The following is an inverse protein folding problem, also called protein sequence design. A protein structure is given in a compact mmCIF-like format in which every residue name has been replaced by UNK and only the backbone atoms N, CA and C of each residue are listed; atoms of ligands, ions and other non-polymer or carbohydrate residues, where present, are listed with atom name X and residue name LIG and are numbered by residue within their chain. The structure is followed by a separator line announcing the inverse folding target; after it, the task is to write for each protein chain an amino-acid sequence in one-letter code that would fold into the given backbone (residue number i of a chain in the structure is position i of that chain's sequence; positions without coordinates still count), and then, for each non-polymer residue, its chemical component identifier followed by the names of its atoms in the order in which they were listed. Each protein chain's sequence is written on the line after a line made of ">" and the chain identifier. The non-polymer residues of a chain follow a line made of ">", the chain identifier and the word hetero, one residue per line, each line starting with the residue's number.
data_IF_954632503232
#
_entry.id   IF_954632503232
#
_cell.length_a   1.000
_cell.length_b   1.000
_cell.length_c   1.000
_cell.angle_alpha   90.00
_cell.angle_beta   90.00
_cell.angle_gamma   90.00
#
_symmetry.space_group_name_H-M   'P 1'
#
loop_
_entity.id
_entity.type
_entity.pdbx_description
1 polymer ?
#
# COMPACT_ATOMS: atom_id res chain seq x y z
N UNK A 1 -5.15 45.73 12.87
CA UNK A 1 -6.62 44.85 12.16
C UNK A 1 -8.13 45.65 12.77
N UNK A 2 -8.87 46.25 11.86
CA UNK A 2 -10.26 46.61 12.65
C UNK A 2 -10.97 45.58 13.30
N UNK A 3 -11.53 46.13 14.56
CA UNK A 3 -12.17 45.33 15.22
C UNK A 3 -13.48 44.25 14.00
N UNK A 4 -14.00 44.87 13.03
CA UNK A 4 -14.70 44.40 12.32
C UNK A 4 -14.30 43.12 11.58
N UNK A 5 -13.07 43.05 10.81
CA UNK A 5 -12.55 42.21 10.30
C UNK A 5 -11.97 40.79 11.30
N UNK A 6 -12.26 41.15 12.23
CA UNK A 6 -12.09 40.12 13.30
C UNK A 6 -13.43 39.02 13.01
N UNK A 7 -14.55 40.30 13.14
CA UNK A 7 -15.99 39.51 13.59
C UNK A 7 -16.05 38.85 12.32
N UNK A 8 -15.94 39.06 11.27
CA UNK A 8 -15.75 38.93 9.45
C UNK A 8 -15.34 37.25 9.61
N UNK A 9 -14.45 37.07 10.04
CA UNK A 9 -13.45 36.12 9.79
C UNK A 9 -13.49 34.88 10.47
N UNK A 10 -14.20 35.50 12.27
CA UNK A 10 -15.39 34.54 12.84
C UNK A 10 -16.69 34.11 12.06
N UNK A 11 -17.18 34.97 12.01
CA UNK A 11 -18.74 34.39 11.35
C UNK A 11 -18.34 33.83 9.96
N UNK A 12 -17.49 34.17 9.11
CA UNK A 12 -17.49 32.93 7.93
C UNK A 12 -16.85 31.64 8.64
N UNK A 13 -15.94 31.61 9.90
CA UNK A 13 -15.56 30.05 10.25
C UNK A 13 -16.77 29.37 10.77
N UNK A 14 -17.65 29.98 11.44
CA UNK A 14 -18.57 29.86 12.36
C UNK A 14 -19.49 29.01 11.21
N UNK A 15 -20.15 29.80 9.96
CA UNK A 15 -20.46 29.39 8.71
C UNK A 15 -20.20 28.13 7.75
N UNK A 16 -18.99 27.87 7.83
CA UNK A 16 -18.22 27.20 7.39
C UNK A 16 -18.11 25.91 7.79
N UNK A 17 -17.79 25.88 9.22
CA UNK A 17 -17.22 24.60 10.09
C UNK A 17 -18.31 23.97 9.93
N UNK A 18 -19.74 24.06 10.33
CA UNK A 18 -20.44 22.82 9.98
C UNK A 18 -20.08 21.90 8.66
N UNK A 19 -19.83 22.36 7.59
CA UNK A 19 -19.69 22.30 6.08
C UNK A 19 -19.11 21.23 6.12
N UNK A 20 -17.50 21.49 7.32
CA UNK A 20 -16.84 20.58 7.35
C UNK A 20 -16.48 19.43 8.11
N UNK A 21 -17.29 19.17 8.85
CA UNK A 21 -18.01 18.50 10.17
C UNK A 21 -19.36 17.21 9.33
N UNK A 22 -19.52 17.26 8.59
CA UNK A 22 -20.31 16.15 7.79
C UNK A 22 -19.99 14.84 8.60
N UNK A 23 -20.92 13.84 9.50
CA UNK A 23 -20.40 13.03 9.96
C UNK A 23 -20.35 12.00 8.79
N UNK A 24 -19.29 11.32 9.09
CA UNK A 24 -19.22 10.32 7.52
C UNK A 24 -19.58 8.76 8.19
N UNK A 25 -21.08 8.29 7.40
CA UNK A 25 -21.68 7.28 7.34
C UNK A 25 -20.80 6.08 7.11
N UNK A 26 -20.58 5.06 7.98
CA UNK A 26 -19.66 4.01 7.90
C UNK A 26 -20.45 2.91 6.48
N UNK A 27 -19.52 2.95 5.62
CA UNK A 27 -19.51 2.74 3.98
C UNK A 27 -18.64 1.28 4.37
N UNK A 28 -19.71 0.17 3.90
CA UNK A 28 -18.82 -1.35 3.64
C UNK A 28 -18.92 -1.29 2.40
N UNK A 29 -17.58 -1.12 1.92
CA UNK A 29 -17.92 -1.91 0.53
C UNK A 29 -16.07 -2.24 0.29
N UNK A 30 -16.20 -2.99 -0.75
CA UNK A 30 -14.34 -3.48 -1.34
C UNK A 30 -14.74 -3.57 -3.44
N UNK A 31 -14.03 -3.71 -4.19
CA UNK A 31 -14.02 -3.91 -5.45
C UNK A 31 -13.08 -4.77 -5.80
N UNK A 32 -12.99 -6.13 -6.25
CA UNK A 32 -11.48 -6.67 -6.88
C UNK A 32 -11.27 -5.88 -8.33
N UNK A 33 -10.02 -6.07 -8.44
CA UNK A 33 -9.30 -5.31 -9.28
C UNK A 33 -7.60 -5.78 -9.42
N UNK A 34 -7.40 -4.91 -10.99
CA UNK A 34 -5.89 -5.53 -11.52
C UNK A 34 -6.01 -6.98 -11.49
N UNK A 35 -6.93 -7.94 -11.51
CA UNK A 35 -7.08 -9.36 -11.80
C UNK A 35 -6.40 -10.02 -13.29
N UNK A 36 -5.45 -11.43 -13.36
CA UNK A 36 -5.19 -11.82 -14.51
C UNK A 36 -5.00 -12.95 -14.08
N UNK A 37 -5.08 -13.91 -15.11
CA UNK A 37 -5.07 -15.44 -14.99
C UNK A 37 -3.50 -15.72 -15.72
N UNK A 38 -3.44 -17.48 -15.18
CA UNK A 38 -2.56 -18.11 -15.72
C UNK A 38 -2.86 -19.44 -15.21
N UNK A 39 -2.06 -20.35 -16.02
CA UNK A 39 -1.79 -21.82 -15.49
C UNK A 39 -0.29 -22.01 -15.18
N UNK A 40 -0.03 -22.47 -14.36
CA UNK A 40 1.17 -22.98 -13.99
C UNK A 40 1.96 -24.09 -14.51
N UNK A 41 3.17 -24.38 -13.95
CA UNK A 41 3.90 -25.31 -14.61
C UNK A 41 3.17 -26.83 -13.82
N UNK A 42 2.51 -26.63 -12.91
CA UNK A 42 2.10 -28.01 -12.36
C UNK A 42 0.81 -28.37 -13.12
N UNK A 43 -0.10 -27.27 -13.91
CA UNK A 43 -1.18 -27.04 -14.84
C UNK A 43 -2.18 -26.55 -14.12
N UNK A 44 -2.03 -26.26 -12.76
CA UNK A 44 -2.68 -25.67 -12.31
C UNK A 44 -3.23 -23.93 -12.24
N UNK A 45 -4.59 -23.86 -12.66
CA UNK A 45 -5.10 -22.60 -12.79
C UNK A 45 -5.30 -21.79 -11.65
N UNK A 46 -4.64 -20.49 -12.02
CA UNK A 46 -5.04 -19.46 -11.23
C UNK A 46 -5.94 -18.15 -11.76
N UNK A 47 -6.48 -17.37 -10.83
CA UNK A 47 -6.65 -15.47 -10.83
C UNK A 47 -6.30 -15.63 -9.56
N UNK A 48 -5.01 -14.64 -10.03
CA UNK A 48 -4.83 -13.37 -9.15
C UNK A 48 -5.04 -11.97 -9.38
N UNK A 49 -5.16 -11.53 -8.39
CA UNK A 49 -5.60 -9.85 -8.10
C UNK A 49 -5.58 -8.87 -6.69
N UNK A 50 -6.10 -8.22 -6.84
CA UNK A 50 -6.10 -7.41 -5.24
C UNK A 50 -7.61 -6.74 -5.19
N UNK A 51 -7.97 -7.43 -3.53
CA UNK A 51 -9.55 -6.67 -3.33
C UNK A 51 -8.97 -5.37 -2.74
N UNK A 52 -9.85 -4.26 -2.93
CA UNK A 52 -9.39 -2.50 -2.92
C UNK A 52 -10.38 -2.13 -1.77
N UNK A 53 -10.42 -2.26 -0.66
CA UNK A 53 -11.53 -1.75 0.24
C UNK A 53 -11.49 0.05 0.49
N UNK A 54 -13.32 0.27 -0.75
CA UNK A 54 -13.50 1.71 -1.32
C UNK A 54 -14.48 1.89 -0.25
N UNK A 55 -14.88 1.33 0.97
CA UNK A 55 -15.15 1.78 1.90
C UNK A 55 -14.41 2.65 2.92
N UNK A 56 -15.17 2.80 4.40
CA UNK A 56 -14.49 3.91 5.59
C UNK A 56 -14.52 3.14 6.25
N UNK A 57 -14.50 1.85 6.55
CA UNK A 57 -14.60 0.73 7.56
C UNK A 57 -13.48 -0.26 7.42
N UNK A 58 -12.90 -0.63 8.37
CA UNK A 58 -12.15 -1.84 8.50
C UNK A 58 -13.03 -3.19 7.91
N UNK A 59 -12.06 -3.96 7.19
CA UNK A 59 -12.59 -5.25 6.45
C UNK A 59 -12.07 -6.45 6.81
N UNK A 60 -12.66 -7.63 6.98
CA UNK A 60 -11.79 -8.68 7.30
C UNK A 60 -12.51 -10.26 6.80
N UNK A 61 -11.98 -11.42 6.72
CA UNK A 61 -12.50 -12.24 6.36
C UNK A 61 -13.03 -12.14 4.49
N UNK A 62 -12.11 -11.62 4.04
CA UNK A 62 -12.33 -11.38 2.66
C UNK A 62 -11.85 -12.45 1.97
N UNK A 63 -13.09 -13.10 1.04
CA UNK A 63 -12.76 -14.19 0.39
C UNK A 63 -13.61 -13.86 -0.68
N UNK A 64 -12.62 -14.50 -2.15
CA UNK A 64 -13.03 -14.69 -3.37
C UNK A 64 -13.51 -15.84 -4.05
N UNK A 65 -14.33 -16.20 -4.38
CA UNK A 65 -14.69 -17.43 -5.13
C UNK A 65 -15.14 -17.46 -6.63
N UNK A 66 -14.67 -17.98 -7.24
CA UNK A 66 -14.16 -17.95 -8.75
C UNK A 66 -15.81 -19.18 -9.06
N UNK A 67 -16.14 -19.15 -9.87
CA UNK A 67 -17.73 -19.77 -10.96
C UNK A 67 -16.77 -20.26 -12.14
N UNK A 68 -15.99 -21.42 -12.03
CA UNK A 68 -15.01 -21.65 -13.33
C UNK A 68 -16.46 -22.38 -14.75
N UNK A 69 -16.54 -22.13 -15.75
CA UNK A 69 -16.98 -22.66 -17.18
C UNK A 69 -16.33 -23.28 -17.95
N UNK A 70 -16.42 -24.02 -18.64
CA UNK A 70 -16.09 -24.65 -19.53
C UNK A 70 -16.74 -23.78 -21.26
N UNK A 71 -16.39 -24.20 -22.35
CA UNK A 71 -16.82 -23.30 -23.45
C UNK A 71 -17.91 -23.50 -23.77
N UNK A 72 -18.80 -24.66 -23.35
CA UNK A 72 -20.34 -24.74 -23.41
C UNK A 72 -21.12 -24.38 -22.46
N UNK A 73 -20.48 -23.60 -21.41
CA UNK A 73 -21.24 -22.93 -20.60
C UNK A 73 -21.31 -23.62 -19.39
N UNK A 74 -21.26 -25.10 -19.41
CA UNK A 74 -21.74 -26.00 -18.16
C UNK A 74 -20.34 -25.52 -16.94
N UNK A 75 -20.57 -25.72 -15.68
CA UNK A 75 -19.90 -25.28 -14.63
C UNK A 75 -18.93 -25.78 -14.20
N UNK A 76 -17.83 -25.86 -14.15
CA UNK A 76 -16.52 -27.00 -13.97
C UNK A 76 -16.21 -26.90 -12.67
N UNK A 77 -16.26 -25.78 -11.99
CA UNK A 77 -15.53 -25.94 -10.51
C UNK A 77 -16.29 -24.40 -9.90
N UNK A 78 -15.96 -24.45 -8.54
CA UNK A 78 -15.95 -23.13 -7.91
C UNK A 78 -15.17 -23.23 -6.26
N UNK A 79 -13.87 -22.83 -7.28
CA UNK A 79 -12.50 -22.41 -6.17
C UNK A 79 -12.61 -21.10 -5.31
N UNK A 80 -12.25 -21.38 -4.24
CA UNK A 80 -12.04 -20.07 -3.39
C UNK A 80 -11.08 -19.73 -2.36
N UNK A 81 -10.41 -18.35 -2.02
CA UNK A 81 -9.74 -18.38 -1.20
C UNK A 81 -9.87 -16.78 -0.57
N UNK A 82 -9.48 -16.55 0.49
CA UNK A 82 -8.87 -15.55 1.29
C UNK A 82 -8.02 -15.13 1.04
N UNK A 83 -7.91 -13.43 1.24
CA UNK A 83 -6.94 -12.57 0.80
C UNK A 83 -5.84 -12.84 1.72
N UNK A 84 -4.69 -12.02 1.29
CA UNK A 84 -3.21 -12.69 1.79
C UNK A 84 -3.41 -11.84 3.19
N UNK A 85 -3.95 -11.09 3.58
CA UNK A 85 -4.12 -10.42 4.83
C UNK A 85 -5.31 -10.11 4.95
N UNK A 86 -5.32 -10.43 6.57
CA UNK A 86 -6.47 -10.95 7.12
C UNK A 86 -7.04 -9.47 7.53
N UNK A 87 -6.58 -8.24 7.68
CA UNK A 87 -7.53 -7.12 8.04
C UNK A 87 -7.35 -6.13 7.30
N UNK A 88 -7.98 -5.02 6.40
CA UNK A 88 -7.90 -4.11 5.39
C UNK A 88 -8.57 -2.67 5.95
N UNK A 89 -7.45 -2.09 5.82
CA UNK A 89 -7.84 -0.66 6.12
C UNK A 89 -8.47 0.33 5.06
N UNK A 90 -9.12 1.08 5.33
CA UNK A 90 -10.21 1.88 4.10
C UNK A 90 -8.92 2.47 3.16
N UNK A 91 -9.12 2.70 1.92
CA UNK A 91 -8.29 2.63 0.68
C UNK A 91 -7.27 1.80 0.59
N UNK A 92 -6.94 0.54 1.23
CA UNK A 92 -5.67 0.04 1.25
C UNK A 92 -6.15 -1.76 0.17
N UNK A 93 -5.31 -2.11 -0.51
CA UNK A 93 -5.31 -3.20 -1.56
C UNK A 93 -4.62 -4.30 -0.68
N UNK A 94 -5.40 -5.65 -0.53
CA UNK A 94 -4.79 -6.82 -0.46
C UNK A 94 -4.69 -7.88 -1.66
N UNK A 95 -3.81 -8.27 -1.96
CA UNK A 95 -3.72 -9.32 -2.85
C UNK A 95 -4.36 -10.49 -2.43
N UNK A 96 -4.54 -11.61 -3.70
CA UNK A 96 -5.20 -12.67 -3.71
C UNK A 96 -4.79 -13.74 -4.17
N UNK A 97 -5.29 -14.96 -4.52
CA UNK A 97 -4.77 -16.17 -5.43
C UNK A 97 -5.98 -17.20 -5.16
N UNK A 98 -7.04 -17.22 -6.37
CA UNK A 98 -7.96 -18.52 -6.38
C UNK A 98 -6.93 -19.04 -7.15
N UNK A 99 -7.01 -20.53 -7.04
CA UNK A 99 -6.39 -21.80 -7.72
C UNK A 99 -7.41 -23.16 -7.58
N UNK A 100 -7.68 -23.62 -9.05
CA UNK A 100 -7.96 -24.78 -9.71
C UNK A 100 -6.82 -25.63 -9.65
N UNK A 101 -6.40 -26.43 -8.53
CA UNK A 101 -5.38 -27.36 -8.70
C UNK A 101 -5.62 -29.04 -9.42
N UNK A 102 -7.42 -29.15 -10.42
CA UNK A 102 -7.29 -30.43 -10.69
C UNK A 102 -6.39 -29.61 -12.16
N UNK A 103 -5.83 -30.69 -12.69
CA UNK A 103 -5.16 -30.12 -14.10
C UNK A 103 -6.16 -30.74 -14.94
N UNK A 104 -7.62 -31.33 -15.25
CA UNK A 104 -7.89 -31.91 -15.93
C UNK A 104 -9.25 -30.19 -15.90
N UNK A 105 -9.85 -30.13 -14.49
CA UNK A 105 -10.61 -28.67 -14.45
C UNK A 105 -10.25 -27.61 -15.43
N UNK A 106 -8.79 -27.43 -14.83
CA UNK A 106 -7.79 -26.05 -15.28
C UNK A 106 -7.71 -25.69 -16.59
N UNK A 107 -7.82 -27.17 -17.58
CA UNK A 107 -7.52 -26.95 -18.83
C UNK A 107 -8.94 -26.80 -19.70
N UNK A 108 -9.90 -27.11 -19.05
CA UNK A 108 -11.27 -27.06 -19.68
C UNK A 108 -11.42 -25.51 -19.44
N UNK A 109 -11.43 -24.51 -18.17
CA UNK A 109 -11.43 -23.34 -18.12
C UNK A 109 -11.61 -22.01 -19.15
N UNK A 110 -12.94 -21.94 -19.98
CA UNK A 110 -13.04 -20.89 -21.27
C UNK A 110 -13.11 -19.50 -20.55
N UNK A 111 -14.06 -19.61 -19.45
CA UNK A 111 -14.65 -18.38 -18.57
C UNK A 111 -14.66 -18.70 -17.20
N UNK A 112 -14.41 -17.49 -16.49
CA UNK A 112 -14.92 -17.01 -14.86
C UNK A 112 -15.52 -16.07 -14.84
N UNK A 113 -16.32 -16.33 -13.38
CA UNK A 113 -17.04 -15.03 -12.41
C UNK A 113 -16.52 -15.14 -11.37
N UNK A 114 -15.91 -13.96 -11.12
CA UNK A 114 -15.74 -13.56 -9.41
C UNK A 114 -16.72 -13.23 -8.71
N UNK A 115 -16.88 -13.95 -7.15
CA UNK A 115 -17.32 -12.97 -6.22
C UNK A 115 -16.98 -12.89 -4.94
N UNK A 116 -17.16 -11.81 -4.51
CA UNK A 116 -16.75 -11.41 -3.04
C UNK A 116 -17.26 -11.11 -2.23
N UNK A 117 -16.84 -11.46 -1.18
CA UNK A 117 -17.37 -11.39 0.46
C UNK A 117 -16.79 -10.97 1.48
N UNK A 118 -17.53 -10.00 2.12
CA UNK A 118 -16.44 -9.68 3.29
C UNK A 118 -16.87 -9.32 4.67
N UNK A 119 -16.46 -9.15 5.60
CA UNK A 119 -17.19 -8.78 7.10
C UNK A 119 -16.20 -6.86 6.93
N UNK A 120 -16.92 -6.47 8.13
CA UNK A 120 -16.55 -5.21 8.97
C UNK A 120 -15.34 -5.65 10.01
N UNK A 121 -14.28 -5.50 10.29
CA UNK A 121 -13.84 -5.46 11.71
C UNK A 121 -13.46 -4.34 12.01
N UNK A 122 -12.80 -4.62 13.36
CA UNK A 122 -12.38 -3.46 14.20
C UNK A 122 -10.82 -2.79 14.07
N UNK A 123 -10.53 -1.33 13.93
CA UNK A 123 -9.31 -1.05 13.49
C UNK A 123 -8.41 -1.81 14.00
N UNK A 124 -7.54 -2.25 12.98
CA UNK A 124 -5.78 -2.52 13.91
C UNK A 124 -4.85 -1.46 13.75
N UNK A 125 -3.80 -1.80 14.48
CA UNK A 125 -2.74 -0.48 14.98
C UNK A 125 -1.58 -0.64 13.74
N UNK A 126 -1.19 0.44 13.05
CA UNK A 126 0.13 0.67 12.29
C UNK A 126 0.57 0.64 12.64
N UNK A 127 1.83 0.11 13.07
CA UNK A 127 3.12 -0.17 13.50
C UNK A 127 3.85 -1.21 12.99
N UNK A 128 3.56 -1.65 12.08
CA UNK A 128 4.88 -2.72 11.14
C UNK A 128 5.54 -1.78 9.81
N UNK A 129 6.46 -1.76 9.87
CA UNK A 129 7.23 -1.70 8.54
C UNK A 129 8.39 -2.27 8.03
N UNK A 130 7.80 -2.65 6.49
CA UNK A 130 9.23 -3.29 5.73
C UNK A 130 10.16 -2.15 5.32
N UNK A 131 11.19 -2.35 5.75
CA UNK A 131 12.49 -2.04 5.04
C UNK A 131 13.64 -2.35 4.45
N UNK A 132 14.72 -1.55 3.94
CA UNK A 132 15.76 -2.34 2.92
C UNK A 132 15.81 -3.35 2.09
N UNK A 133 14.23 -3.31 1.35
CA UNK A 133 13.84 -4.37 0.78
C UNK A 133 14.88 -4.51 -0.63
N UNK A 134 15.55 -5.45 -1.10
CA UNK A 134 16.64 -5.37 -1.88
C UNK A 134 16.12 -6.96 -3.25
N UNK A 135 15.73 -6.69 -4.16
CA UNK A 135 15.33 -7.81 -5.01
C UNK A 135 16.69 -8.58 -6.21
N UNK A 136 16.86 -9.96 -6.10
CA UNK A 136 17.80 -10.15 -6.76
C UNK A 136 16.95 -11.46 -7.64
N UNK A 137 17.78 -12.07 -8.63
CA UNK A 137 17.30 -13.00 -9.15
C UNK A 137 17.84 -13.81 -9.01
N UNK A 138 17.78 -15.59 -8.52
CA UNK A 138 18.34 -16.83 -8.39
C UNK A 138 18.76 -17.36 -10.03
N UNK A 139 19.44 -18.58 -9.64
CA UNK A 139 19.87 -19.14 -10.90
C UNK A 139 18.79 -19.97 -11.93
N UNK A 140 17.43 -19.71 -10.93
CA UNK A 140 16.28 -20.72 -11.94
C UNK A 140 15.40 -19.45 -12.62
N UNK A 141 16.44 -17.94 -12.17
CA UNK A 141 15.15 -16.80 -12.89
C UNK A 141 14.13 -16.63 -12.03
N UNK A 142 14.06 -16.51 -10.48
CA UNK A 142 13.35 -16.49 -9.85
C UNK A 142 13.79 -14.89 -9.22
N UNK A 143 12.14 -14.12 -8.68
CA UNK A 143 12.60 -12.84 -7.88
C UNK A 143 12.91 -13.43 -6.48
N UNK A 144 13.76 -12.77 -5.56
CA UNK A 144 13.94 -12.91 -4.65
C UNK A 144 14.03 -11.95 -3.65
N UNK A 145 13.09 -11.39 -2.91
CA UNK A 145 12.95 -9.94 -2.18
C UNK A 145 13.77 -9.90 -0.78
N UNK A 146 14.49 -9.50 -0.43
CA UNK A 146 15.17 -9.76 0.88
C UNK A 146 14.52 -8.80 1.71
N UNK A 147 14.93 -8.54 3.28
CA UNK A 147 14.14 -7.40 4.13
C UNK A 147 14.36 -7.24 5.04
N UNK A 148 13.90 -6.02 5.76
CA UNK A 148 13.58 -6.42 7.11
C UNK A 148 12.13 -5.84 7.86
N UNK A 149 11.63 -5.94 8.78
CA UNK A 149 10.46 -6.33 9.57
C UNK A 149 10.93 -5.26 10.53
N UNK A 150 10.29 -3.88 10.90
CA UNK A 150 10.13 -3.32 12.27
C UNK A 150 9.13 -3.56 12.92
N UNK A 151 9.15 -3.49 14.14
CA UNK A 151 8.29 -3.59 15.31
C UNK A 151 8.41 -1.76 15.83
N UNK A 152 7.49 -1.53 15.44
CA UNK A 152 6.98 0.06 15.79
C UNK A 152 5.78 0.26 16.67
N UNK A 153 5.08 -0.91 17.27
CA UNK A 153 4.12 -0.92 18.26
C UNK A 153 4.72 -0.99 19.86
N UNK A 154 3.88 -1.19 20.68
CA UNK A 154 3.97 -0.81 21.70
C UNK A 154 3.91 -2.47 22.30
N UNK A 155 3.91 -3.38 21.82
CA UNK A 155 4.07 -5.00 22.48
C UNK A 155 4.88 -5.54 21.45
N UNK A 156 4.97 -7.00 21.83
CA UNK A 156 5.81 -7.72 20.80
C UNK A 156 4.61 -8.16 19.32
N UNK A 157 5.25 -8.21 18.18
CA UNK A 157 4.67 -8.69 17.23
C UNK A 157 4.28 -10.27 17.14
N UNK A 158 3.16 -10.92 17.00
CA UNK A 158 3.20 -12.17 16.50
C UNK A 158 2.52 -13.01 15.54
N UNK A 159 3.47 -14.10 14.84
CA UNK A 159 2.88 -14.54 13.60
C UNK A 159 2.96 -13.45 12.95
N UNK A 160 4.16 -12.45 12.47
CA UNK A 160 4.37 -11.54 11.35
C UNK A 160 4.76 -12.17 10.32
N UNK A 161 3.79 -11.91 8.92
CA UNK A 161 3.78 -12.09 7.81
C UNK A 161 4.14 -11.11 6.94
N UNK A 162 4.49 -11.27 6.22
CA UNK A 162 4.82 -10.61 4.72
C UNK A 162 4.11 -11.07 3.10
N UNK A 163 2.92 -10.01 3.27
CA UNK A 163 2.45 -9.90 1.63
C UNK A 163 3.32 -9.09 0.81
N UNK A 164 3.46 -10.23 -0.62
CA UNK A 164 4.24 -9.25 -1.55
C UNK A 164 2.53 -9.66 -2.57
N UNK A 165 2.87 -8.40 -3.36
CA UNK A 165 1.59 -8.18 -4.55
C UNK A 165 2.81 -7.88 -5.59
N UNK A 166 2.56 -8.68 -6.72
CA UNK A 166 3.69 -8.18 -8.02
C UNK A 166 2.48 -7.87 -9.19
N UNK A 167 3.13 -6.56 -9.96
CA UNK A 167 2.47 -6.19 -10.90
C UNK A 167 3.45 -6.50 -12.08
N UNK A 168 2.68 -6.67 -13.58
CA UNK A 168 2.97 -6.40 -14.35
C UNK A 168 2.98 -5.05 -15.28
N UNK A 169 3.70 -4.77 -16.68
CA UNK A 169 3.96 -3.56 -17.16
C UNK A 169 2.35 -2.98 -17.70
N UNK A 170 1.25 -3.16 -17.83
CA UNK A 170 -0.06 -3.08 -18.08
C UNK A 170 -0.64 -2.46 -16.45
N UNK A 171 0.10 -2.87 -15.34
CA UNK A 171 0.25 -2.42 -14.04
C UNK A 171 -1.30 -3.35 -13.26
N UNK A 172 -1.58 -4.71 -14.08
CA UNK A 172 -2.57 -5.86 -13.23
C UNK A 172 -1.31 -6.51 -12.72
N UNK A 173 -2.35 -7.52 -11.76
CA UNK A 173 -1.12 -8.51 -10.84
C UNK A 173 -1.06 -9.68 -11.72
N UNK A 174 0.37 -10.18 -11.38
CA UNK A 174 0.87 -10.93 -12.29
C UNK A 174 1.46 -12.24 -11.02
N UNK A 175 1.52 -11.90 -10.21
CA UNK A 175 1.76 -13.06 -8.94
C UNK A 175 1.75 -12.03 -7.49
N UNK A 176 1.03 -13.03 -6.25
CA UNK A 176 0.77 -12.84 -4.82
C UNK A 176 1.45 -13.75 -4.09
N UNK A 177 2.24 -13.74 -2.93
CA UNK A 177 3.04 -14.62 -2.13
C UNK A 177 3.21 -14.04 -0.69
N UNK A 178 3.19 -14.55 0.00
CA UNK A 178 3.28 -14.16 1.43
C UNK A 178 4.55 -15.09 1.83
N UNK A 179 5.10 -14.51 3.00
CA UNK A 179 6.44 -15.22 3.96
C UNK A 179 5.95 -14.81 5.27
N UNK A 180 6.97 -15.45 6.16
CA UNK A 180 7.01 -14.97 7.72
C UNK A 180 8.62 -14.50 7.52
N UNK A 181 8.00 -13.68 8.63
CA UNK A 181 9.83 -12.97 9.04
C UNK A 181 10.25 -14.43 10.14
N UNK A 182 11.85 -14.55 10.01
CA UNK A 182 12.54 -15.39 10.71
C UNK A 182 13.35 -14.97 12.26
N UNK A 183 12.97 -15.15 12.79
CA UNK A 183 11.45 -15.38 13.83
C UNK A 183 10.53 -14.68 12.96
N UNK A 184 9.32 -15.70 13.39
CA UNK A 184 7.88 -14.64 13.10
C UNK A 184 7.74 -13.54 13.96
N UNK A 185 7.99 -14.00 15.53
CA UNK A 185 7.52 -12.75 16.46
C UNK A 185 8.98 -11.83 16.21
N UNK A 186 8.35 -10.67 16.52
CA UNK A 186 9.28 -9.42 16.22
C UNK A 186 9.08 -8.60 17.46
N UNK A 187 10.22 -9.04 18.83
CA UNK A 187 10.05 -8.01 19.81
C UNK A 187 9.99 -6.45 19.67
N UNK A 188 9.70 -5.74 20.82
CA UNK A 188 9.23 -4.74 20.91
C UNK A 188 10.28 -3.79 20.50
N UNK A 189 10.40 -2.78 19.72
CA UNK A 189 11.29 -2.06 18.76
C UNK A 189 12.68 -2.68 18.19
N UNK A 190 12.46 -3.67 18.04
CA UNK A 190 13.16 -4.99 17.22
C UNK A 190 12.50 -4.84 15.67
N UNK A 191 13.60 -5.69 15.05
CA UNK A 191 13.46 -5.97 13.70
C UNK A 191 13.67 -7.95 13.26
N UNK A 192 13.24 -8.43 12.22
CA UNK A 192 13.17 -9.60 11.93
C UNK A 192 14.16 -9.28 10.36
N UNK A 193 14.35 -9.96 9.71
CA UNK A 193 14.48 -10.71 8.16
C UNK A 193 13.18 -11.28 7.94
N UNK A 194 13.08 -11.06 6.63
CA UNK A 194 12.14 -11.79 5.92
C UNK A 194 12.95 -12.26 4.22
N UNK A 195 12.05 -13.18 3.39
CA UNK A 195 12.67 -13.44 2.40
C UNK A 195 11.38 -13.95 1.71
N UNK A 196 10.95 -13.25 0.68
CA UNK A 196 9.79 -13.58 -0.28
C UNK A 196 10.57 -13.51 -1.91
N UNK A 197 9.98 -14.76 -2.51
CA UNK A 197 10.29 -15.91 -3.70
C UNK A 197 8.97 -15.57 -4.95
N UNK A 198 9.41 -14.94 -5.72
CA UNK A 198 8.63 -15.17 -6.75
C UNK A 198 8.98 -15.96 -7.97
N UNK A 199 8.04 -17.50 -7.92
CA UNK A 199 8.42 -18.84 -8.72
C UNK A 199 9.13 -19.06 -10.16
N UNK A 200 9.95 -19.28 -10.58
CA UNK A 200 10.24 -19.04 -12.00
C UNK A 200 10.37 -17.60 -12.48
N UNK A 201 11.02 -18.26 -13.94
CA UNK A 201 11.25 -17.44 -14.65
C UNK A 201 10.28 -16.71 -15.54
N UNK A 202 9.19 -17.69 -16.12
CA UNK A 202 7.21 -17.30 -16.57
C UNK A 202 6.96 -16.12 -15.71
N UNK A 203 6.83 -16.08 -13.88
CA UNK A 203 6.23 -15.46 -13.74
C UNK A 203 6.81 -13.99 -13.27
N UNK A 204 8.50 -14.53 -13.26
CA UNK A 204 9.25 -13.21 -12.43
C UNK A 204 9.50 -12.43 -13.48
N UNK A 205 9.28 -12.76 -14.45
CA UNK A 205 9.99 -11.76 -15.55
C UNK A 205 8.84 -11.03 -16.01
N UNK A 206 7.54 -11.33 -15.72
CA UNK A 206 6.33 -10.07 -15.92
C UNK A 206 6.25 -8.97 -15.13
N UNK A 207 7.07 -9.31 -13.67
CA UNK A 207 7.46 -8.51 -12.64
C UNK A 207 7.97 -7.13 -13.22
N UNK A 208 7.02 -5.75 -13.13
CA UNK A 208 7.91 -4.83 -13.18
C UNK A 208 7.98 -4.06 -11.97
N UNK A 209 6.94 -3.95 -11.03
CA UNK A 209 7.34 -3.55 -9.69
C UNK A 209 6.14 -4.47 -8.87
N UNK A 210 6.22 -4.43 -7.36
CA UNK A 210 5.53 -4.47 -6.13
C UNK A 210 5.26 -4.15 -5.21
N UNK A 211 4.39 -4.53 -4.28
CA UNK A 211 3.92 -3.65 -2.81
C UNK A 211 4.28 -4.78 -2.09
N UNK A 212 4.62 -4.48 -0.92
CA UNK A 212 4.99 -5.45 0.23
C UNK A 212 4.01 -4.65 1.49
N UNK A 213 3.05 -5.60 2.08
CA UNK A 213 2.06 -5.71 2.89
C UNK A 213 2.40 -5.76 4.52
N UNK A 214 2.53 -5.88 5.09
CA UNK A 214 2.91 -6.58 6.54
C UNK A 214 1.51 -6.74 7.49
N UNK A 215 1.59 -7.83 8.12
CA UNK A 215 0.39 -7.94 8.95
C UNK A 215 0.97 -9.03 10.51
N UNK A 216 0.36 -8.80 11.86
CA UNK A 216 0.53 -9.69 12.10
C UNK A 216 -0.27 -9.74 13.57
N UNK A 217 -0.57 -10.86 14.99
CA UNK A 217 -1.73 -10.97 15.03
C UNK A 217 -2.50 -9.37 15.78
N UNK A 218 -1.01 -8.37 16.50
CA UNK A 218 -1.09 -7.27 16.86
C UNK A 218 -1.57 -6.34 15.73
N UNK A 219 -0.61 -6.12 14.53
CA UNK A 219 -0.32 -4.94 14.13
C UNK A 219 -0.53 -5.33 12.64
N UNK A 220 -0.52 -4.17 11.69
CA UNK A 220 -0.42 -3.68 10.72
C UNK A 220 0.81 -2.88 10.09
N UNK A 221 0.85 -2.99 8.64
CA UNK A 221 1.97 -1.86 7.81
C UNK A 221 0.96 -0.68 8.25
N UNK A 222 2.00 0.24 8.47
CA UNK A 222 2.47 1.56 8.34
C UNK A 222 1.94 1.90 6.86
N UNK A 223 0.74 2.64 6.34
CA UNK A 223 0.16 2.89 4.77
C UNK A 223 1.18 3.68 4.14
N UNK A 224 1.63 3.54 3.45
CA UNK A 224 2.66 4.76 2.65
C UNK A 224 2.01 5.91 2.13
N UNK A 225 0.79 5.88 2.15
CA UNK A 225 -0.43 6.90 1.67
C UNK A 225 -0.25 8.25 2.86
N UNK A 226 0.26 7.92 3.72
CA UNK A 226 -0.22 8.69 4.93
C UNK A 226 1.13 9.50 5.03
N UNK A 227 1.95 9.42 4.09
CA UNK A 227 3.44 10.23 4.06
C UNK A 227 3.34 11.76 3.26
N UNK A 228 2.72 11.52 2.44
CA UNK A 228 2.36 13.00 1.34
C UNK A 228 1.46 13.64 1.99
N UNK A 229 0.40 12.98 2.70
CA UNK A 229 -0.95 13.73 3.88
C UNK A 229 0.26 14.43 4.79
N UNK A 230 0.85 13.90 5.04
CA UNK A 230 1.59 14.92 6.43
C UNK A 230 2.27 15.89 5.81
N UNK A 231 3.08 15.69 4.72
CA UNK A 231 4.38 16.39 4.21
C UNK A 231 3.00 17.69 3.77
N UNK A 232 2.07 17.38 2.61
CA UNK A 232 1.17 18.42 2.64
C UNK A 232 0.57 19.44 3.82
N UNK A 233 0.15 19.02 4.26
CA UNK A 233 -0.15 19.39 5.59
C UNK A 233 0.79 20.30 6.49
N UNK A 234 1.86 20.00 6.52
CA UNK A 234 3.35 21.00 6.40
C UNK A 234 3.43 21.72 6.08
N UNK A 235 3.56 21.79 4.36
CA UNK A 235 4.09 22.90 3.33
C UNK A 235 2.84 23.40 3.74
N UNK A 236 1.59 23.54 3.62
CA UNK A 236 0.19 24.46 3.70
C UNK A 236 0.44 25.41 5.27
N UNK A 237 0.71 24.62 6.20
CA UNK A 237 1.16 25.66 7.58
C UNK A 237 2.76 26.39 7.49
N UNK A 238 3.28 26.05 6.37
CA UNK A 238 4.55 26.61 6.70
C UNK A 238 3.98 27.92 5.37
N UNK A 239 3.43 27.72 4.26
CA UNK A 239 2.90 28.51 3.63
C UNK A 239 2.08 29.48 4.42
N UNK A 240 1.23 29.36 4.78
CA UNK A 240 0.03 30.24 5.91
C UNK A 240 1.47 30.85 6.97
N UNK A 241 2.32 30.12 7.51
CA UNK A 241 3.16 31.47 8.68
C UNK A 241 4.11 32.38 7.67
N UNK A 242 4.68 31.70 6.55
CA UNK A 242 5.45 32.62 5.67
C UNK A 242 4.57 33.78 4.79
N UNK A 243 3.21 33.49 4.83
CA UNK A 243 2.57 34.52 4.06
C UNK A 243 2.23 35.58 5.34
N UNK A 244 1.95 35.35 6.54
CA UNK A 244 1.61 36.26 7.75
C UNK A 244 2.60 36.94 7.94
N UNK A 245 4.69 36.58 7.99
CA UNK A 245 5.43 36.78 8.07
C UNK A 245 5.83 38.32 6.86
N UNK A 246 5.01 37.95 5.96
CA UNK A 246 5.21 38.68 4.81
C UNK A 246 4.43 40.05 4.69
N UNK A 247 3.55 39.86 5.15
CA UNK A 247 2.16 41.03 5.46
C UNK A 247 2.40 41.50 6.87
N UNK A 248 3.06 41.04 7.83
CA UNK A 248 3.53 41.96 8.82
C UNK A 248 4.78 42.71 8.73
N UNK A 249 5.59 42.21 8.14
CA UNK A 249 7.06 43.14 7.43
C UNK A 249 6.66 43.95 6.34
N UNK A 250 5.76 44.02 5.95
CA UNK A 250 5.90 45.75 4.80
C UNK A 250 5.34 46.60 5.79
N UNK A 251 5.73 46.89 6.86
CA UNK A 251 5.42 48.30 8.14
C UNK A 251 5.97 48.90 8.82
N UNK A 252 7.85 48.47 8.43
CA UNK A 252 8.93 49.00 9.04
C UNK A 252 9.69 49.64 7.73
N UNK A 253 10.19 50.76 7.94
CA UNK A 253 11.23 51.02 6.32
C UNK A 253 12.61 50.52 7.08
N UNK A 254 13.43 50.07 5.50
CA UNK A 254 14.46 49.86 5.72
C UNK A 254 15.66 50.99 5.76
N UNK A 255 16.32 50.83 6.62
CA UNK A 255 17.74 51.48 6.47
C UNK A 255 18.67 51.32 5.37
N UNK A 256 19.30 51.89 5.01
CA UNK A 256 19.57 52.19 3.83
C UNK A 256 20.91 51.26 4.03
N UNK A 257 21.64 50.77 2.96
CA UNK A 257 23.24 50.27 2.46
C UNK A 257 23.71 49.57 3.70
N UNK A 258 24.46 48.74 3.09
CA UNK A 258 25.79 48.04 2.70
C UNK A 258 25.63 47.01 1.77
N UNK A 259 26.49 46.95 0.73
CA UNK A 259 27.25 46.28 -0.28
C UNK A 259 28.39 45.24 0.34
N UNK A 260 28.09 44.38 0.23
CA UNK A 260 29.25 43.27 0.81
C UNK A 260 29.22 41.90 -0.70
N UNK A 261 30.19 41.90 -1.82
CA UNK A 261 30.51 40.86 -2.51
C UNK A 261 30.53 39.41 -1.99
N UNK A 262 29.60 38.28 -2.69
CA UNK A 262 29.80 37.43 -2.18
C UNK A 262 30.70 36.55 -3.36
N UNK A 263 31.73 35.79 -3.31
CA UNK A 263 32.94 35.50 -4.08
C UNK A 263 32.23 33.65 -4.25
N UNK A 264 32.12 33.74 -5.59
CA UNK A 264 31.64 31.99 -5.66
C UNK A 264 32.73 31.42 -6.08
N UNK A 265 32.30 30.42 -5.14
CA UNK A 265 33.35 28.99 -5.27
C UNK A 265 32.90 28.13 -6.47
N UNK A 266 33.38 27.91 -7.46
CA UNK A 266 33.21 26.72 -8.47
C UNK A 266 34.21 25.62 -8.07
N UNK A 267 33.66 24.63 -7.64
CA UNK A 267 33.86 23.06 -7.49
C UNK A 267 33.68 22.21 -8.69
N UNK A 268 34.22 21.91 -9.37
CA UNK A 268 34.58 21.27 -10.25
C UNK A 268 34.57 19.12 -9.71
N UNK A 269 33.49 18.32 -10.04
CA UNK A 269 33.93 17.18 -9.41
C UNK A 269 34.76 16.37 -10.64
N UNK A 270 36.14 16.07 -10.01
CA UNK A 270 37.05 15.03 -11.16
C UNK A 270 36.39 13.61 -11.01
N UNK A 271 36.21 12.78 -12.17
CA UNK A 271 35.84 11.61 -11.93
C UNK A 271 37.53 10.61 -12.53
N UNK A 272 37.68 9.90 -11.59
CA UNK A 272 39.15 9.04 -11.98
C UNK A 272 38.48 7.50 -12.01
N UNK A 273 38.58 6.93 -12.91
CA UNK A 273 38.31 5.44 -13.37
C UNK A 273 39.38 4.36 -12.89
N UNK A 274 38.99 3.33 -12.09
CA UNK A 274 39.73 2.38 -12.43
C UNK A 274 38.60 0.85 -11.79
#
# INVERSE_FOLDING_TARGET
>A
MKKNTVLLIVALFVIIAPWLFRPAFATINAQIQKETTYVDLNGDWHVVGEVLNTGNVWLTQIRISATLRAQNGSTIDFPAAYTFLNNLSPGEAAGFNVMEDNAANSGAVSSYTLNLEFHESQPVTFALNAYAVNATKDIYGSIVLTGFVQNNGNTESDYTKVVGTFYGADGNVVYVGMTSTDPATIPLANRQPFQLTVPGADRSNLVTSWSLLVESQQFTSIPEWQTPAIIAGITLCLAVVTLRVATVGRTLPLPSAASRLVRRVNVTPSFEPT
#
